data_IF_742829290469
#
_entry.id   IF_742829290469
#
_cell.length_a   1.000
_cell.length_b   1.000
_cell.length_c   1.000
_cell.angle_alpha   90.00
_cell.angle_beta   90.00
_cell.angle_gamma   90.00
#
_symmetry.space_group_name_H-M   'P 1'
#
loop_
_entity.id
_entity.type
_entity.pdbx_description
1 polymer ?
#
# COMPACT_ATOMS: atom_id res chain seq x y z
N UNK A 1 -18.12 7.70 37.92
CA UNK A 1 -18.72 7.23 36.47
C UNK A 1 -18.13 5.74 36.26
N UNK A 2 -18.33 5.02 35.06
CA UNK A 2 -17.79 3.85 34.60
C UNK A 2 -16.91 4.37 33.49
N UNK A 3 -15.65 4.06 33.00
CA UNK A 3 -15.14 4.54 32.33
C UNK A 3 -14.55 3.00 31.30
N UNK A 4 -15.14 2.97 30.23
CA UNK A 4 -14.24 1.78 29.30
C UNK A 4 -13.10 1.95 28.64
N UNK A 5 -12.17 0.70 28.27
CA UNK A 5 -10.73 1.02 27.92
C UNK A 5 -10.50 1.93 26.47
N UNK A 6 -9.79 2.87 26.58
CA UNK A 6 -10.12 3.70 25.59
C UNK A 6 -11.08 5.27 25.20
N UNK A 7 -11.57 5.51 26.51
CA UNK A 7 -12.42 6.73 26.83
C UNK A 7 -11.56 7.81 27.31
N UNK A 8 -11.57 8.84 26.59
CA UNK A 8 -10.53 9.79 27.08
C UNK A 8 -11.68 10.49 28.52
N UNK A 9 -9.87 10.33 29.00
CA UNK A 9 -10.09 11.50 30.52
C UNK A 9 -10.21 12.84 30.46
N UNK A 10 -9.34 12.83 29.42
CA UNK A 10 -8.68 15.02 29.45
C UNK A 10 -9.26 15.21 27.78
N UNK A 11 -10.00 16.07 28.06
CA UNK A 11 -9.82 17.21 26.69
C UNK A 11 -8.51 17.45 25.57
N UNK A 12 -8.45 16.81 24.50
CA UNK A 12 -7.41 16.90 24.13
C UNK A 12 -6.97 16.37 22.58
N UNK A 13 -6.47 16.31 21.56
CA UNK A 13 -6.28 15.51 20.82
C UNK A 13 -5.42 14.42 21.30
N UNK A 14 -6.19 12.98 21.16
CA UNK A 14 -5.89 11.74 20.93
C UNK A 14 -4.62 12.04 20.38
N UNK A 15 -3.46 10.31 21.06
CA UNK A 15 -2.29 10.16 20.16
C UNK A 15 -2.81 8.75 18.93
N UNK A 16 -2.62 9.14 17.84
CA UNK A 16 -2.98 7.95 17.18
C UNK A 16 -2.22 6.70 17.30
N UNK A 17 -0.87 6.77 17.79
CA UNK A 17 -0.83 5.36 18.00
C UNK A 17 -1.25 4.87 19.09
N UNK A 18 -1.77 5.41 20.33
CA UNK A 18 -2.40 4.83 21.50
C UNK A 18 -3.56 4.43 21.04
N UNK A 19 -4.57 5.00 20.25
CA UNK A 19 -5.62 4.65 19.68
C UNK A 19 -5.59 3.44 18.75
N UNK A 20 -4.65 2.87 18.06
CA UNK A 20 -4.44 1.90 17.37
C UNK A 20 -3.82 0.92 18.28
N UNK A 21 -3.01 1.36 18.97
CA UNK A 21 -2.74 0.05 20.36
C UNK A 21 -4.25 -0.18 21.28
N UNK A 22 -5.29 0.26 21.39
CA UNK A 22 -5.90 0.11 22.46
C UNK A 22 -7.16 0.16 21.85
N UNK A 23 -7.41 0.95 20.68
CA UNK A 23 -9.25 0.47 19.89
C UNK A 23 -9.20 -0.02 18.54
N UNK A 24 -7.22 -0.41 18.14
CA UNK A 24 -7.37 -0.80 17.01
C UNK A 24 -7.34 -0.12 15.75
N UNK A 25 -7.10 -0.90 14.05
CA UNK A 25 -7.29 -0.33 13.43
C UNK A 25 -7.96 0.62 12.47
N UNK A 26 -9.46 0.43 13.00
CA UNK A 26 -10.71 0.58 12.35
C UNK A 26 -10.95 1.86 13.04
N UNK A 27 -11.27 1.89 14.64
CA UNK A 27 -11.32 3.65 15.56
C UNK A 27 -10.15 4.24 14.95
N UNK A 28 -8.74 3.80 14.90
CA UNK A 28 -7.68 4.96 14.39
C UNK A 28 -8.23 5.46 12.86
N UNK A 29 -8.78 4.90 11.79
CA UNK A 29 -9.26 4.58 10.47
C UNK A 29 -9.77 5.97 10.52
N UNK A 30 -11.31 5.74 11.44
CA UNK A 30 -12.36 6.83 11.42
C UNK A 30 -11.56 8.20 12.27
N UNK A 31 -10.87 7.95 13.29
CA UNK A 31 -10.57 8.86 13.80
C UNK A 31 -9.74 9.86 13.11
N UNK A 32 -9.06 9.64 12.00
CA UNK A 32 -7.73 10.07 11.24
C UNK A 32 -9.07 11.26 10.09
N UNK A 33 -9.87 10.01 9.58
CA UNK A 33 -10.52 10.37 8.45
C UNK A 33 -11.62 11.79 9.11
N UNK A 34 -12.16 11.57 10.56
CA UNK A 34 -13.19 12.82 11.15
C UNK A 34 -12.01 14.15 11.03
N UNK A 35 -11.05 13.62 11.77
CA UNK A 35 -10.03 15.07 11.85
C UNK A 35 -9.68 15.43 11.12
N UNK A 36 -9.60 14.94 9.76
CA UNK A 36 -8.90 15.98 8.31
C UNK A 36 -10.30 16.29 7.73
N UNK A 37 -11.31 15.95 8.12
CA UNK A 37 -12.72 16.72 7.59
C UNK A 37 -13.30 17.30 7.97
N UNK A 38 -12.78 17.22 9.23
CA UNK A 38 -13.15 18.65 10.46
C UNK A 38 -12.59 19.61 9.76
N UNK A 39 -11.25 19.86 9.29
CA UNK A 39 -10.19 21.11 8.69
C UNK A 39 -10.81 21.40 7.57
N UNK A 40 -10.75 20.31 6.58
CA UNK A 40 -11.80 20.71 5.27
C UNK A 40 -12.91 21.54 5.60
N UNK A 41 -13.87 21.31 6.37
CA UNK A 41 -15.40 21.91 6.79
C UNK A 41 -15.01 23.32 7.60
N UNK A 42 -14.19 23.59 8.18
CA UNK A 42 -13.87 24.34 8.85
C UNK A 42 -13.58 25.87 7.51
N UNK A 43 -12.85 25.18 6.74
CA UNK A 43 -12.15 25.69 5.37
C UNK A 43 -13.37 25.84 4.03
N UNK A 44 -14.67 25.06 4.28
CA UNK A 44 -15.77 25.37 3.28
C UNK A 44 -15.27 23.99 2.35
N UNK A 45 -14.48 23.87 1.81
CA UNK A 45 -14.41 22.40 1.07
C UNK A 45 -14.47 21.23 1.32
N UNK A 46 -15.42 20.92 0.29
CA UNK A 46 -16.33 19.34 0.67
C UNK A 46 -15.68 17.99 -0.13
N UNK A 47 -14.36 17.60 0.53
CA UNK A 47 -14.11 16.02 0.03
C UNK A 47 -15.13 14.72 0.54
N UNK A 48 -15.33 13.75 -0.22
CA UNK A 48 -15.26 12.68 0.14
C UNK A 48 -14.94 11.81 0.85
N UNK A 49 -14.88 10.63 1.39
CA UNK A 49 -14.25 10.24 2.70
C UNK A 49 -13.37 9.53 2.26
N UNK A 50 -13.40 9.14 1.13
CA UNK A 50 -12.45 7.67 0.23
C UNK A 50 -11.35 8.13 0.00
N UNK A 51 -11.00 9.58 -0.40
CA UNK A 51 -10.03 9.95 -0.96
C UNK A 51 -8.95 10.23 0.69
N UNK A 52 -9.43 10.76 1.53
CA UNK A 52 -8.73 10.03 2.40
C UNK A 52 -8.49 8.78 3.02
N UNK A 53 -9.45 7.81 3.24
CA UNK A 53 -9.45 6.59 3.48
C UNK A 53 -8.06 5.75 2.68
N UNK A 54 -8.73 6.08 1.33
CA UNK A 54 -7.11 5.56 0.54
C UNK A 54 -6.05 5.52 0.74
N UNK A 55 -5.71 7.02 1.38
CA UNK A 55 -4.28 7.60 1.96
C UNK A 55 -3.77 6.60 3.43
N UNK A 56 -5.07 6.59 4.24
CA UNK A 56 -5.21 6.20 5.70
C UNK A 56 -4.71 4.46 5.12
N UNK A 57 -5.16 4.07 3.87
CA UNK A 57 -5.35 2.69 4.23
C UNK A 57 -3.74 1.96 4.09
N UNK A 58 -2.86 2.50 2.86
CA UNK A 58 -1.85 2.86 2.69
C UNK A 58 -0.34 3.42 3.84
N UNK A 59 -0.78 4.19 4.92
CA UNK A 59 -0.85 4.27 6.30
C UNK A 59 -0.14 3.19 6.91
N UNK A 60 -1.29 2.30 6.63
CA UNK A 60 -1.89 1.12 7.71
C UNK A 60 -1.26 -0.45 6.99
N UNK A 61 -0.44 -0.42 5.94
CA UNK A 61 -0.15 -1.53 5.34
C UNK A 61 0.42 -2.01 5.93
N UNK A 62 1.42 -1.88 6.21
CA UNK A 62 2.50 -2.40 7.07
C UNK A 62 2.15 -2.73 8.62
N UNK A 63 2.88 -3.93 9.20
CA UNK A 63 2.82 -4.55 10.11
C UNK A 63 4.49 -4.91 10.41
N UNK A 64 4.38 -4.66 11.97
CA UNK A 64 5.69 -5.35 12.48
C UNK A 64 6.28 -6.10 12.94
N UNK A 65 6.80 -7.16 13.15
CA UNK A 65 6.92 -8.69 13.34
C UNK A 65 7.42 -8.79 14.72
N UNK A 66 6.63 -9.34 15.40
CA UNK A 66 6.84 -9.09 17.47
C UNK A 66 7.19 -10.41 17.51
N UNK A 67 7.03 -11.71 17.04
CA UNK A 67 7.84 -13.01 17.18
C UNK A 67 7.74 -13.44 15.80
N UNK A 68 8.76 -14.36 15.78
CA UNK A 68 9.83 -14.64 14.33
C UNK A 68 8.94 -16.36 14.00
N UNK A 69 8.95 -16.84 15.13
CA UNK A 69 8.51 -18.04 14.97
C UNK A 69 9.17 -18.71 13.84
N UNK A 70 8.91 -20.10 13.26
CA UNK A 70 9.97 -20.46 12.21
C UNK A 70 9.92 -19.45 10.23
N UNK A 71 9.73 -18.32 10.49
CA UNK A 71 9.56 -17.76 9.34
C UNK A 71 11.20 -16.98 8.94
N UNK A 72 11.40 -16.53 7.99
CA UNK A 72 12.48 -15.95 6.94
C UNK A 72 12.23 -14.48 8.02
N UNK A 73 11.45 -13.74 8.55
CA UNK A 73 11.43 -12.16 8.86
C UNK A 73 12.45 -12.19 9.97
N UNK A 74 13.09 -11.18 10.40
CA UNK A 74 13.64 -10.84 11.84
C UNK A 74 12.51 -10.02 12.52
N UNK A 75 13.07 -10.06 13.65
CA UNK A 75 12.27 -9.39 15.22
C UNK A 75 12.54 -8.18 14.74
N UNK A 76 11.31 -7.10 14.70
CA UNK A 76 11.19 -6.32 14.33
C UNK A 76 11.10 -5.37 12.87
N UNK A 77 11.13 -6.50 11.58
CA UNK A 77 11.09 -5.84 10.52
C UNK A 77 9.42 -5.19 10.05
N UNK A 78 9.32 -4.74 9.07
CA UNK A 78 8.50 -4.29 9.00
C UNK A 78 7.87 -4.36 7.37
N UNK A 79 7.34 -5.38 7.34
CA UNK A 79 6.49 -6.10 6.03
C UNK A 79 5.18 -5.73 6.02
N UNK A 80 4.72 -6.12 4.83
CA UNK A 80 3.44 -6.18 4.17
C UNK A 80 2.38 -6.74 4.42
N UNK A 81 0.93 -6.45 4.99
CA UNK A 81 0.18 -7.64 5.99
C UNK A 81 0.11 -8.90 4.93
N UNK A 82 -0.11 -8.46 3.40
CA UNK A 82 0.15 -9.32 2.79
C UNK A 82 1.13 -10.77 2.27
N UNK A 83 2.35 -10.18 2.28
CA UNK A 83 3.62 -10.98 2.51
C UNK A 83 3.35 -11.85 3.93
N UNK A 84 3.00 -11.76 4.92
CA UNK A 84 3.20 -12.27 6.31
C UNK A 84 1.98 -12.91 6.21
N UNK A 85 0.70 -13.03 5.70
CA UNK A 85 -0.46 -13.63 5.15
C UNK A 85 0.36 -15.05 4.57
N UNK A 86 1.22 -14.97 3.20
CA UNK A 86 1.36 -15.88 2.30
C UNK A 86 2.77 -16.98 3.05
N UNK A 87 3.30 -15.90 4.09
CA UNK A 87 4.21 -16.80 4.50
C UNK A 87 3.85 -17.53 5.82
N UNK A 88 2.78 -16.84 6.46
CA UNK A 88 2.71 -18.13 7.59
C UNK A 88 1.10 -18.75 6.96
N UNK A 89 0.54 -18.98 5.63
CA UNK A 89 0.25 -20.38 4.68
C UNK A 89 1.12 -21.08 4.67
N UNK A 90 1.88 -20.58 4.10
CA UNK A 90 3.38 -21.87 3.56
C UNK A 90 3.80 -22.21 4.72
N UNK A 91 4.07 -21.73 5.63
CA UNK A 91 4.84 -22.54 7.56
C UNK A 91 3.20 -23.30 7.64
N UNK A 92 2.51 -22.57 7.59
CA UNK A 92 1.33 -24.10 8.13
C UNK A 92 1.11 -25.28 7.45
N UNK A 93 1.01 -25.11 6.10
CA UNK A 93 1.18 -26.11 5.26
C UNK A 93 2.42 -27.17 5.67
N UNK A 94 3.57 -26.65 6.13
CA UNK A 94 4.70 -27.05 6.65
C UNK A 94 4.34 -27.51 8.36
N UNK A 95 3.52 -27.86 8.75
CA UNK A 95 3.40 -27.30 9.97
C UNK A 95 4.60 -26.66 11.05
N UNK A 96 4.59 -25.40 10.55
CA UNK A 96 5.85 -24.78 11.43
C UNK A 96 5.22 -23.63 12.28
N UNK A 97 6.21 -23.33 12.89
CA UNK A 97 5.27 -21.83 13.82
C UNK A 97 5.01 -20.37 12.89
N UNK A 98 3.67 -20.19 13.13
CA UNK A 98 3.59 -18.71 12.34
C UNK A 98 4.14 -17.81 13.06
N UNK A 99 4.20 -16.35 12.46
CA UNK A 99 5.32 -15.08 12.78
C UNK A 99 4.11 -14.32 13.44
N UNK A 100 4.31 -13.55 14.39
CA UNK A 100 3.05 -12.55 15.57
C UNK A 100 3.33 -11.68 14.58
N UNK A 101 2.94 -10.26 14.78
CA UNK A 101 2.78 -9.15 14.19
C UNK A 101 1.85 -8.22 14.65
N UNK A 102 2.56 -7.48 15.35
CA UNK A 102 1.54 -5.89 15.20
C UNK A 102 1.14 -5.05 14.58
N UNK A 103 0.16 -4.22 14.16
CA UNK A 103 0.08 -3.33 13.06
C UNK A 103 1.02 -1.86 13.91
N UNK A 104 1.16 -1.46 12.55
CA UNK A 104 1.51 -0.03 12.68
C UNK A 104 1.02 0.85 11.88
N UNK A 105 1.19 2.53 12.65
CA UNK A 105 1.06 3.44 11.60
C UNK A 105 2.14 4.15 10.98
N UNK A 106 2.38 4.53 9.79
CA UNK A 106 3.50 5.19 9.41
C UNK A 106 2.93 6.08 8.66
N UNK A 107 3.82 7.45 8.87
CA UNK A 107 3.46 8.86 8.66
C UNK A 107 2.95 8.73 7.28
N UNK A 108 3.03 9.93 6.25
CA UNK A 108 2.26 9.83 4.48
C UNK A 108 3.72 9.97 3.93
N UNK A 109 4.93 10.58 4.57
CA UNK A 109 6.11 10.17 3.68
C UNK A 109 6.80 8.65 3.95
N UNK A 110 6.48 7.90 5.14
CA UNK A 110 7.65 6.92 5.01
C UNK A 110 6.23 5.93 4.59
N UNK A 111 5.35 5.86 4.46
CA UNK A 111 4.18 5.21 3.88
C UNK A 111 4.78 5.32 2.09
N UNK A 112 4.44 6.09 1.46
CA UNK A 112 5.21 6.79 0.33
C UNK A 112 6.94 6.13 -0.39
N UNK A 113 7.94 6.27 0.98
CA UNK A 113 9.18 5.67 0.56
C UNK A 113 9.09 4.18 1.17
N UNK A 114 8.45 3.70 1.57
CA UNK A 114 8.12 2.24 2.22
C UNK A 114 7.31 1.21 0.76
N UNK A 115 6.97 1.50 -0.76
CA UNK A 115 6.79 1.07 -1.36
C UNK A 115 7.82 0.05 -1.91
N UNK A 116 6.95 -1.21 -2.56
CA UNK A 116 7.78 -2.32 -3.02
C UNK A 116 8.91 -1.65 -4.06
N UNK A 117 8.29 -0.89 -5.05
CA UNK A 117 9.43 -0.28 -6.03
C UNK A 117 10.15 0.89 -5.35
N UNK A 118 11.32 0.66 -5.87
CA UNK A 118 12.52 1.34 -5.38
C UNK A 118 12.66 2.20 -6.57
N UNK A 119 12.27 2.60 -7.39
CA UNK A 119 12.11 3.26 -8.67
C UNK A 119 10.89 4.49 -8.48
N UNK A 120 9.84 3.94 -7.52
CA UNK A 120 8.69 4.98 -7.13
C UNK A 120 8.87 5.40 -6.25
N UNK A 121 9.75 4.93 -5.19
CA UNK A 121 10.16 5.79 -3.97
C UNK A 121 11.42 6.58 -3.87
N UNK A 122 12.35 6.48 -5.04
CA UNK A 122 13.68 7.50 -5.53
C UNK A 122 12.75 8.42 -5.94
N UNK A 123 12.21 8.44 -7.09
CA UNK A 123 11.29 9.59 -7.72
C UNK A 123 10.21 10.38 -7.02
N UNK A 124 10.50 9.90 -5.41
CA UNK A 124 9.53 11.27 -4.50
C UNK A 124 9.98 11.77 -3.90
N UNK A 125 11.49 11.34 -2.91
CA UNK A 125 12.51 12.00 -1.67
C UNK A 125 13.40 10.97 -1.69
N UNK A 126 14.70 11.45 -1.18
CA UNK A 126 15.53 10.85 -0.72
C UNK A 126 16.55 9.97 -1.65
N UNK A 127 16.42 10.53 -2.97
CA UNK A 127 16.84 9.81 -3.95
C UNK A 127 17.78 8.69 -4.31
N UNK A 128 19.28 9.54 -3.69
CA UNK A 128 20.22 8.86 -3.45
C UNK A 128 20.53 8.17 -2.53
N UNK A 129 19.27 8.35 -1.59
CA UNK A 129 19.49 7.01 -0.24
C UNK A 129 18.82 5.75 -0.68
N UNK A 130 17.41 5.99 -1.13
CA UNK A 130 16.59 4.89 -2.08
C UNK A 130 17.72 4.59 -3.03
N UNK A 131 18.13 5.09 -3.56
CA UNK A 131 18.94 3.93 -5.08
C UNK A 131 20.20 3.79 -4.16
N UNK A 132 21.14 3.73 -3.34
CA UNK A 132 22.44 3.47 -2.51
C UNK A 132 21.36 2.16 -1.91
N UNK A 133 20.72 2.07 -1.00
CA UNK A 133 20.24 1.12 -0.25
C UNK A 133 19.72 -0.01 -1.20
N UNK A 134 18.58 0.39 -2.51
CA UNK A 134 18.19 -0.71 -3.44
C UNK A 134 19.49 -1.42 -4.34
N UNK A 135 20.55 -0.57 -4.40
CA UNK A 135 21.99 -1.45 -4.88
C UNK A 135 22.44 -2.63 -4.20
N UNK A 136 22.58 -1.94 -2.46
CA UNK A 136 23.29 -2.55 -1.22
C UNK A 136 22.35 -3.97 -1.60
N UNK A 137 21.36 -3.93 -1.97
CA UNK A 137 20.36 -4.86 -1.07
C UNK A 137 20.39 -5.71 -2.65
N UNK A 138 20.53 -5.54 -3.54
CA UNK A 138 20.62 -6.28 -4.71
C UNK A 138 18.71 -6.12 -4.97
N UNK A 139 17.81 -5.13 -4.90
CA UNK A 139 16.38 -5.20 -4.85
C UNK A 139 16.21 -5.58 -6.62
N UNK A 140 15.21 -6.13 -6.49
CA UNK A 140 14.54 -6.33 -8.71
C UNK A 140 13.59 -5.14 -8.71
N UNK A 141 13.08 -4.46 -9.06
CA UNK A 141 11.68 -3.83 -9.31
C UNK A 141 11.10 -4.66 -10.50
N UNK A 142 9.85 -5.20 -10.32
CA UNK A 142 8.81 -6.03 -10.82
C UNK A 142 8.15 -5.04 -11.64
N UNK A 143 8.01 -3.81 -11.33
CA UNK A 143 7.54 -2.53 -12.91
C UNK A 143 5.91 -2.94 -12.59
N UNK A 144 5.25 -3.45 -11.44
CA UNK A 144 4.06 -3.64 -11.08
C UNK A 144 3.03 -2.36 -11.14
N UNK A 145 3.60 -1.79 -10.62
CA UNK A 145 2.64 0.38 -10.65
C UNK A 145 2.85 1.02 -11.91
N UNK A 146 2.18 2.03 -11.76
CA UNK A 146 2.49 3.12 -13.16
C UNK A 146 3.39 3.85 -13.43
N UNK A 147 4.18 4.56 -12.22
CA UNK A 147 5.03 5.61 -12.15
C UNK A 147 6.02 4.81 -12.41
N UNK A 148 6.76 3.80 -12.14
CA UNK A 148 8.11 2.98 -12.60
C UNK A 148 7.85 2.68 -14.18
N UNK A 149 6.55 2.31 -14.28
CA UNK A 149 6.58 2.15 -16.06
C UNK A 149 6.58 3.15 -16.54
N UNK A 150 6.02 4.84 -16.31
CA UNK A 150 6.24 5.54 -16.96
C UNK A 150 7.37 6.05 -16.63
N UNK A 151 8.28 5.98 -16.01
CA UNK A 151 9.50 6.49 -15.57
C UNK A 151 10.85 5.48 -16.39
N UNK A 152 10.16 4.49 -16.86
CA UNK A 152 10.92 3.90 -17.83
C UNK A 152 10.65 3.28 -19.17
N UNK A 153 9.69 4.60 -19.81
CA UNK A 153 9.26 4.42 -20.78
C UNK A 153 8.23 3.41 -21.32
N UNK A 154 7.96 2.93 -20.72
CA UNK A 154 6.96 1.53 -20.97
C UNK A 154 5.80 2.17 -21.00
N UNK A 155 4.59 1.14 -21.68
CA UNK A 155 3.52 1.37 -21.31
C UNK A 155 2.51 0.96 -20.10
N UNK A 156 1.91 1.53 -19.39
CA UNK A 156 1.30 1.39 -18.01
C UNK A 156 0.63 0.15 -18.03
N UNK A 157 0.35 -0.28 -17.01
CA UNK A 157 -0.27 -2.08 -16.57
C UNK A 157 -2.00 -1.54 -16.75
N UNK A 158 -2.33 -0.58 -17.40
CA UNK A 158 -3.57 -0.06 -17.55
C UNK A 158 -4.31 0.21 -19.05
N UNK A 159 -5.61 0.36 -19.46
CA UNK A 159 -5.96 0.44 -20.60
C UNK A 159 -5.25 -0.66 -21.74
N UNK A 160 -4.80 0.21 -22.84
CA UNK A 160 -4.04 -0.50 -23.89
C UNK A 160 -2.83 -1.60 -23.11
N UNK A 161 -2.00 -1.31 -22.11
CA UNK A 161 -0.73 -1.75 -21.64
C UNK A 161 -1.27 -3.50 -20.87
N UNK A 162 -2.71 -3.18 -20.52
CA UNK A 162 -2.91 -4.89 -19.94
C UNK A 162 -2.34 -6.16 -21.07
N UNK A 163 -1.82 -6.99 -20.46
CA UNK A 163 -1.03 -7.99 -21.22
C UNK A 163 -2.02 -8.72 -22.00
N UNK A 164 -3.60 -8.57 -21.63
CA UNK A 164 -4.50 -9.48 -22.44
C UNK A 164 -4.93 -8.57 -23.60
N UNK A 165 -4.74 -6.97 -23.58
CA UNK A 165 -4.70 -6.75 -25.09
C UNK A 165 -3.27 -6.50 -25.74
N UNK A 166 -1.80 -6.73 -25.44
CA UNK A 166 -1.28 -7.04 -26.21
C UNK A 166 -0.39 -8.29 -27.52
N UNK A 167 -1.82 -9.04 -27.05
CA UNK A 167 -2.10 -9.99 -28.29
C UNK A 167 -3.10 -10.19 -29.36
N UNK A 168 -3.56 -8.42 -29.11
CA UNK A 168 -4.28 -8.18 -30.59
C UNK A 168 -3.39 -7.35 -31.28
N UNK A 169 -3.12 -8.02 -32.80
CA UNK A 169 -2.23 -7.17 -33.60
C UNK A 169 -3.94 -6.43 -34.46
N UNK A 170 -3.74 -5.29 -34.75
CA UNK A 170 -5.10 -4.66 -35.31
C UNK A 170 -4.59 -4.83 -36.68
N UNK A 171 -4.67 -5.15 -37.40
CA UNK A 171 -4.94 -5.28 -38.99
C UNK A 171 -5.61 -4.26 -39.27
N UNK A 172 -5.46 -2.98 -39.86
CA UNK A 172 -7.01 -2.61 -40.64
C UNK A 172 -7.29 -3.21 -41.65
N UNK A 173 -8.31 -3.79 -41.83
CA UNK A 173 -8.94 -4.92 -42.99
C UNK A 173 -9.28 -3.61 -44.06
N UNK A 174 -8.69 -3.24 -45.01
CA UNK A 174 -9.28 -2.45 -45.98
C UNK A 174 -10.60 -2.72 -46.04
N UNK A 175 -10.91 -2.32 -46.23
CA UNK A 175 -12.72 -2.00 -46.74
C UNK A 175 -13.05 -3.03 -48.34
N UNK A 176 -12.42 -3.24 -49.36
CA UNK A 176 -12.10 -3.47 -50.49
C UNK A 176 -12.00 -5.27 -49.51
N UNK A 177 -11.45 -5.53 -48.70
CA UNK A 177 -11.28 -7.13 -48.96
C UNK A 177 -12.58 -7.30 -47.84
N UNK A 178 -13.53 -6.44 -47.46
CA UNK A 178 -14.35 -6.83 -46.23
C UNK A 178 -15.52 -7.32 -47.10
N UNK A 179 -15.40 -6.78 -48.40
CA UNK A 179 -16.86 -7.53 -49.87
C UNK A 179 -16.51 -8.69 -50.35
N UNK A 180 -15.43 -9.27 -50.50
CA UNK A 180 -14.69 -10.40 -51.24
C UNK A 180 -15.07 -11.47 -49.90
N UNK A 181 -15.17 -11.17 -48.52
CA UNK A 181 -15.91 -12.41 -47.39
C UNK A 181 -17.19 -12.47 -47.25
N UNK A 182 -17.58 -11.63 -48.41
CA UNK A 182 -19.29 -11.63 -48.19
C UNK A 182 -19.97 -12.34 -49.15
N UNK A 183 -19.27 -12.86 -50.24
CA UNK A 183 -19.55 -13.47 -51.61
C UNK A 183 -19.21 -15.18 -51.24
#
# INVERSE_FOLDING_TARGET
>A
DFVRPGDAIMDGPANPHDILRVLGVKELAQYIVTEIQEVYRLQGVTIDDKHIEVIVSQMLKKVEITEVGDSKFLAGDSVTKAELMEENESLIAQGLATAKSKPILLGITRASLATESFISAASFQETTKVLTQATLEGKKDVLRGLKENVIMGRLIPAGTGVSRYRGFDASVIKKDELNTLNM
#
